data_IF_053268922959
#
_entry.id   IF_053268922959
#
_cell.length_a   1.000
_cell.length_b   1.000
_cell.length_c   1.000
_cell.angle_alpha   90.00
_cell.angle_beta   90.00
_cell.angle_gamma   90.00
#
_symmetry.space_group_name_H-M   'P 1'
#
loop_
_entity.id
_entity.type
_entity.pdbx_description
1 polymer ?
#
# COMPACT_ATOMS: atom_id res chain seq x y z
N UNK A 1 18.97 13.31 -6.84
CA UNK A 1 17.30 13.47 -6.62
C UNK A 1 16.97 12.09 -8.04
N UNK A 2 17.47 11.98 -8.91
CA UNK A 2 16.62 10.60 -9.88
C UNK A 2 16.95 9.58 -9.14
N UNK A 3 18.42 8.56 -8.75
CA UNK A 3 18.78 7.55 -8.31
C UNK A 3 17.91 7.33 -6.49
N UNK A 4 17.45 8.68 -6.12
CA UNK A 4 16.47 8.34 -4.86
C UNK A 4 15.01 7.88 -4.82
N UNK A 5 14.68 8.75 -6.27
CA UNK A 5 13.13 8.31 -6.63
C UNK A 5 13.41 6.55 -7.40
N UNK A 6 14.47 6.17 -7.89
CA UNK A 6 14.68 5.36 -8.87
C UNK A 6 14.93 4.04 -7.79
N UNK A 7 15.65 4.31 -6.32
CA UNK A 7 15.83 3.48 -5.23
C UNK A 7 14.26 2.93 -4.52
N UNK A 8 13.51 4.23 -4.53
CA UNK A 8 11.90 4.54 -3.52
C UNK A 8 11.19 3.59 -4.24
N UNK A 9 11.01 3.62 -6.14
CA UNK A 9 10.57 2.58 -6.73
C UNK A 9 10.51 0.99 -6.72
N UNK A 10 12.22 1.36 -6.94
CA UNK A 10 12.50 -0.25 -6.63
C UNK A 10 12.15 -0.70 -5.26
N UNK A 11 12.68 0.04 -4.71
CA UNK A 11 12.42 -0.74 -2.91
C UNK A 11 10.40 -1.03 -2.92
N UNK A 12 9.69 0.12 -3.39
CA UNK A 12 8.36 -0.18 -3.31
C UNK A 12 7.44 -1.41 -4.18
N UNK A 13 8.17 -2.08 -5.62
CA UNK A 13 8.17 -2.97 -5.99
C UNK A 13 8.51 -4.49 -5.47
N UNK A 14 9.41 -4.02 -4.78
CA UNK A 14 10.74 -5.47 -3.97
C UNK A 14 9.26 -5.61 -3.15
N UNK A 15 8.70 -4.85 -2.31
CA UNK A 15 7.78 -4.85 -1.07
C UNK A 15 6.62 -5.29 -1.80
N UNK A 16 5.96 -5.16 -2.86
CA UNK A 16 5.06 -5.28 -3.37
C UNK A 16 4.89 -6.88 -3.83
N UNK A 17 6.23 -7.20 -4.77
CA UNK A 17 6.07 -8.43 -5.06
C UNK A 17 6.19 -9.84 -3.58
N UNK A 18 6.57 -9.31 -2.33
CA UNK A 18 6.86 -9.98 -1.55
C UNK A 18 5.39 -10.52 -0.62
N UNK A 19 4.77 -8.94 -0.78
CA UNK A 19 3.39 -9.43 -0.38
C UNK A 19 2.70 -9.98 -1.22
N UNK A 20 2.99 -10.05 -2.35
CA UNK A 20 1.65 -10.38 -3.45
C UNK A 20 2.16 -12.37 -3.17
N UNK A 21 3.79 -12.84 -3.14
CA UNK A 21 4.13 -14.01 -2.87
C UNK A 21 3.34 -14.61 -1.69
N UNK A 22 3.49 -13.83 -0.13
CA UNK A 22 3.04 -14.19 1.27
C UNK A 22 1.60 -14.19 0.79
N UNK A 23 0.61 -13.54 -0.13
CA UNK A 23 -0.69 -13.76 0.16
C UNK A 23 -0.94 -15.07 -0.82
N UNK A 24 -0.20 -15.20 -2.11
CA UNK A 24 -0.34 -16.56 -2.81
C UNK A 24 0.25 -17.67 -2.22
N UNK A 25 0.83 -17.80 -1.01
CA UNK A 25 0.88 -18.91 -0.40
C UNK A 25 0.12 -19.38 1.12
N UNK A 26 -1.16 -18.10 1.22
CA UNK A 26 -1.98 -18.06 1.91
C UNK A 26 -3.00 -18.67 1.27
N UNK A 27 -3.32 -18.29 -0.23
CA UNK A 27 -4.22 -18.49 -1.06
C UNK A 27 -4.37 -20.30 -1.11
N UNK A 28 -3.33 -20.85 -1.07
CA UNK A 28 -3.13 -21.69 -1.69
C UNK A 28 -2.88 -23.32 -0.08
N UNK A 29 -2.66 -22.45 1.20
CA UNK A 29 -3.03 -23.17 2.42
C UNK A 29 -4.05 -23.09 2.92
N UNK A 30 -5.08 -22.17 2.79
CA UNK A 30 -6.28 -21.91 2.92
C UNK A 30 -7.06 -23.50 2.50
N UNK A 31 -7.49 -23.82 1.65
CA UNK A 31 -8.11 -24.98 1.08
C UNK A 31 -7.45 -26.45 1.44
N UNK A 32 -5.90 -26.50 1.31
CA UNK A 32 -5.48 -27.71 2.22
C UNK A 32 -6.04 -27.97 3.62
N UNK A 33 -5.99 -26.22 4.40
CA UNK A 33 -6.52 -26.62 5.95
C UNK A 33 -8.28 -27.39 6.06
N UNK A 34 -8.80 -26.47 4.89
CA UNK A 34 -10.37 -26.91 4.62
C UNK A 34 -10.39 -28.88 4.62
N UNK A 35 -9.54 -29.32 3.63
CA UNK A 35 -8.83 -31.33 3.45
C UNK A 35 -8.37 -31.37 4.48
N UNK A 36 -7.61 -30.66 5.42
CA UNK A 36 -7.31 -31.44 6.65
C UNK A 36 -8.46 -31.93 7.50
N UNK A 37 -9.57 -30.70 7.86
CA UNK A 37 -10.14 -30.66 9.04
C UNK A 37 -11.12 -31.85 7.82
N UNK A 38 -11.57 -32.16 7.10
CA UNK A 38 -12.44 -32.73 6.81
C UNK A 38 -11.76 -34.19 6.36
N UNK A 39 -10.31 -34.53 6.30
CA UNK A 39 -9.72 -35.50 7.09
C UNK A 39 -9.66 -36.22 8.33
N UNK A 40 -9.09 -35.08 8.61
CA UNK A 40 -9.58 -35.58 10.54
C UNK A 40 -11.34 -36.17 10.65
N UNK A 41 -11.84 -35.20 10.12
CA UNK A 41 -13.28 -36.01 10.69
C UNK A 41 -13.55 -37.16 10.38
N UNK A 42 -13.45 -37.56 8.97
CA UNK A 42 -13.46 -38.81 8.16
C UNK A 42 -12.49 -40.03 9.31
N UNK A 43 -11.68 -39.89 9.11
CA UNK A 43 -10.49 -40.48 9.98
C UNK A 43 -11.41 -40.53 11.90
N UNK A 44 -12.07 -39.58 12.49
CA UNK A 44 -12.29 -40.06 13.41
C UNK A 44 -13.90 -41.37 13.44
N UNK A 45 -14.74 -40.92 12.07
CA UNK A 45 -15.57 -41.16 11.71
C UNK A 45 -15.04 -43.24 11.40
N UNK A 46 -13.83 -43.40 11.03
CA UNK A 46 -13.46 -44.79 10.61
C UNK A 46 -13.00 -45.17 11.97
N UNK A 47 -12.42 -44.64 13.11
CA UNK A 47 -12.49 -44.67 14.09
C UNK A 47 -10.68 -45.35 14.44
N UNK A 48 -9.95 -44.50 13.39
CA UNK A 48 -8.24 -44.68 12.67
C UNK A 48 -7.89 -43.28 13.80
N UNK A 49 -8.32 -42.81 14.01
CA UNK A 49 -8.48 -41.35 15.42
C UNK A 49 -8.85 -41.65 16.78
N UNK A 50 -8.39 -41.33 17.83
CA UNK A 50 -9.26 -40.73 19.00
C UNK A 50 -9.54 -40.05 19.14
N UNK A 51 -11.04 -39.50 19.58
CA UNK A 51 -11.93 -38.11 19.61
C UNK A 51 -11.15 -37.14 20.45
N UNK A 52 -10.23 -37.29 21.42
CA UNK A 52 -9.40 -36.30 21.73
C UNK A 52 -8.78 -35.56 20.81
N UNK A 53 -7.78 -36.60 20.16
CA UNK A 53 -6.72 -36.24 19.19
C UNK A 53 -7.52 -35.63 18.14
N UNK A 54 -8.62 -35.66 17.87
CA UNK A 54 -9.02 -35.31 16.34
C UNK A 54 -9.69 -34.24 17.02
N UNK A 55 -10.47 -33.58 18.43
CA UNK A 55 -10.19 -32.43 18.45
C UNK A 55 -9.26 -31.40 18.85
N UNK A 56 -8.25 -32.30 19.41
CA UNK A 56 -6.81 -30.84 19.27
C UNK A 56 -6.52 -30.54 17.95
N UNK A 57 -6.02 -31.61 16.77
CA UNK A 57 -6.17 -31.58 14.89
C UNK A 57 -7.11 -30.16 14.70
N UNK A 58 -8.54 -30.25 15.24
CA UNK A 58 -9.40 -29.71 14.39
C UNK A 58 -9.30 -27.83 14.91
N UNK A 59 -9.02 -27.77 16.42
CA UNK A 59 -8.86 -26.96 17.09
C UNK A 59 -7.64 -26.44 16.24
N UNK A 60 -6.58 -26.64 16.14
CA UNK A 60 -5.28 -26.39 15.52
C UNK A 60 -5.20 -26.15 14.04
N UNK A 61 -6.18 -26.98 13.31
CA UNK A 61 -7.05 -26.01 12.27
C UNK A 61 -7.36 -24.87 11.78
N UNK A 62 -8.74 -24.98 12.51
CA UNK A 62 -9.11 -23.59 12.75
C UNK A 62 -8.63 -22.41 13.02
N UNK A 63 -7.58 -22.30 14.24
CA UNK A 63 -6.49 -21.24 14.93
C UNK A 63 -6.16 -21.21 13.94
N UNK A 64 -5.02 -21.88 12.74
CA UNK A 64 -4.10 -21.49 11.63
C UNK A 64 -5.05 -20.74 10.44
N UNK A 65 -6.17 -21.29 10.32
CA UNK A 65 -7.20 -20.88 9.36
C UNK A 65 -7.92 -19.24 9.44
N UNK A 66 -7.98 -19.08 11.09
CA UNK A 66 -8.52 -17.71 11.50
C UNK A 66 -7.11 -16.56 11.12
N UNK A 67 -6.36 -17.05 11.58
CA UNK A 67 -4.99 -16.26 11.57
C UNK A 67 -4.09 -16.18 10.04
N UNK A 68 -4.86 -17.34 8.92
CA UNK A 68 -4.36 -16.65 7.66
C UNK A 68 -5.48 -15.97 7.06
N UNK A 69 -6.76 -16.56 7.45
CA UNK A 69 -7.94 -15.33 6.55
C UNK A 69 -7.62 -14.05 7.37
N UNK A 70 -7.01 -13.51 8.59
CA UNK A 70 -6.62 -12.13 8.59
C UNK A 70 -5.37 -11.83 8.14
N UNK A 71 -4.46 -12.17 8.14
CA UNK A 71 -3.68 -12.36 7.37
C UNK A 71 -3.75 -11.69 5.90
N UNK A 72 -4.54 -12.52 5.46
CA UNK A 72 -4.99 -12.93 3.91
C UNK A 72 -5.53 -11.05 3.78
N UNK A 73 -6.56 -10.44 4.83
CA UNK A 73 -7.19 -9.02 4.91
C UNK A 73 -6.70 -8.22 4.49
N UNK A 74 -5.34 -8.43 5.69
CA UNK A 74 -4.30 -7.41 5.94
C UNK A 74 -3.39 -7.09 4.71
N UNK A 75 -3.02 -8.17 4.16
CA UNK A 75 -2.15 -7.98 2.64
C UNK A 75 -2.97 -7.39 1.68
N UNK A 76 -4.18 -7.99 1.63
CA UNK A 76 -5.04 -7.15 0.18
C UNK A 76 -5.31 -6.16 1.08
N UNK A 77 -5.26 -5.30 1.73
CA UNK A 77 -5.90 -3.81 2.03
C UNK A 77 -4.24 -3.60 1.79
N UNK A 78 -3.02 -3.72 2.06
CA UNK A 78 -1.70 -3.15 1.79
C UNK A 78 -1.60 -2.62 0.00
N UNK A 79 -2.13 -4.06 -0.32
CA UNK A 79 -1.45 -4.15 -1.98
C UNK A 79 -2.42 -3.16 -2.53
N UNK A 80 -3.76 -2.82 -2.23
CA UNK A 80 -4.72 -1.90 -2.40
C UNK A 80 -3.96 -0.54 -2.54
N UNK A 81 -4.13 -0.47 -1.08
CA UNK A 81 -3.40 1.15 -0.97
C UNK A 81 -2.33 1.38 -1.59
N UNK A 82 -1.09 0.45 -2.05
CA UNK A 82 -0.16 0.62 -2.78
C UNK A 82 -0.16 1.10 -4.22
N UNK A 83 -1.35 0.19 -4.51
CA UNK A 83 -1.78 0.38 -6.05
C UNK A 83 -2.42 1.63 -6.21
N UNK A 84 -3.44 2.25 -5.44
CA UNK A 84 -4.12 3.71 -5.41
C UNK A 84 -3.20 4.88 -5.60
N UNK A 85 -1.66 4.29 -4.62
CA UNK A 85 -0.90 5.53 -4.90
C UNK A 85 0.10 5.49 -5.61
N UNK A 86 0.18 4.03 -6.52
CA UNK A 86 0.78 4.41 -7.74
C UNK A 86 0.60 4.95 -8.94
N UNK A 87 -1.42 4.75 -8.72
CA UNK A 87 -2.42 5.33 -9.81
C UNK A 87 -1.72 6.55 -9.56
N UNK A 88 -2.16 7.47 -8.57
CA UNK A 88 -2.36 8.82 -7.91
C UNK A 88 -0.75 9.34 -9.05
N UNK A 89 0.20 8.80 -8.56
CA UNK A 89 1.50 9.44 -8.75
C UNK A 89 1.52 9.54 -10.19
N UNK A 90 1.28 8.41 -10.99
CA UNK A 90 1.20 7.88 -12.64
C UNK A 90 0.62 9.42 -12.79
N UNK A 91 -0.86 9.32 -12.70
CA UNK A 91 -2.13 10.46 -12.99
C UNK A 91 -1.51 11.64 -13.09
N UNK A 92 -0.74 11.73 -11.86
CA UNK A 92 -0.07 13.15 -11.42
C UNK A 92 0.73 13.56 -12.70
N UNK A 93 2.13 12.83 -12.99
CA UNK A 93 3.22 12.57 -13.76
C UNK A 93 2.24 13.01 -15.25
N UNK A 94 1.19 12.44 -15.31
CA UNK A 94 0.63 12.67 -17.11
C UNK A 94 0.48 13.73 -17.50
N UNK A 95 -0.14 14.51 -16.00
CA UNK A 95 -0.80 15.61 -16.19
C UNK A 95 0.49 16.43 -15.69
N UNK A 96 1.24 16.50 -15.83
CA UNK A 96 2.51 17.50 -15.49
C UNK A 96 3.15 17.40 -16.62
N UNK A 97 3.39 16.23 -17.25
CA UNK A 97 3.73 15.80 -18.52
C UNK A 97 2.77 16.96 -19.72
N UNK A 98 1.25 17.14 -19.70
CA UNK A 98 0.81 17.67 -20.42
C UNK A 98 0.74 19.27 -20.33
N UNK A 99 1.03 19.89 -19.47
CA UNK A 99 1.96 20.86 -18.91
C UNK A 99 2.78 21.57 -18.96
N UNK A 100 3.92 20.42 -19.50
CA UNK A 100 5.62 21.17 -19.58
C UNK A 100 5.73 21.62 -20.82
N UNK A 101 5.05 21.95 -21.41
CA UNK A 101 4.60 22.61 -22.74
C UNK A 101 3.85 24.34 -22.97
N UNK A 102 3.96 24.46 -21.71
CA UNK A 102 3.14 25.87 -21.33
C UNK A 102 4.06 26.93 -21.30
N UNK A 103 3.80 27.73 -22.26
CA UNK A 103 4.74 29.02 -22.52
C UNK A 103 4.15 30.45 -21.42
N UNK A 104 2.82 29.50 -20.92
CA UNK A 104 2.59 30.79 -19.79
C UNK A 104 1.83 29.85 -18.49
N UNK A 105 2.22 29.82 -17.55
CA UNK A 105 1.13 29.19 -16.25
C UNK A 105 -0.45 29.95 -16.11
N UNK A 106 -1.43 29.82 -16.59
CA UNK A 106 -2.61 30.12 -16.52
C UNK A 106 -2.87 29.55 -15.23
N UNK A 107 -4.54 30.74 -14.51
CA UNK A 107 -5.20 30.37 -13.32
C UNK A 107 -5.38 28.82 -13.43
N UNK A 108 -6.08 28.96 -14.33
CA UNK A 108 -6.63 27.24 -14.05
C UNK A 108 -6.01 25.92 -14.02
N UNK A 109 -4.92 25.92 -14.90
CA UNK A 109 -3.89 25.34 -14.62
C UNK A 109 -3.02 25.16 -13.18
N UNK A 110 -3.25 26.41 -12.37
CA UNK A 110 -2.55 26.86 -10.97
C UNK A 110 -3.69 26.00 -9.84
N UNK A 111 -4.71 26.04 -10.29
CA UNK A 111 -5.74 25.71 -9.47
C UNK A 111 -6.14 24.15 -9.27
N UNK A 112 -5.61 23.16 -10.73
CA UNK A 112 -5.59 21.97 -10.57
C UNK A 112 -4.34 21.25 -9.85
N UNK A 113 -3.09 22.03 -9.84
CA UNK A 113 -1.97 21.58 -9.42
C UNK A 113 -1.56 21.77 -8.05
N UNK A 114 -2.11 22.74 -7.60
CA UNK A 114 -1.85 23.48 -6.18
C UNK A 114 -3.05 23.61 -5.34
N UNK A 115 -2.96 22.53 -4.74
CA UNK A 115 -4.02 22.77 -3.08
C UNK A 115 -4.00 24.36 -2.19
N UNK A 116 -3.00 24.27 -1.92
CA UNK A 116 -2.95 26.15 -0.78
C UNK A 116 -1.11 26.23 -1.03
N UNK A 117 -1.41 27.93 -1.02
CA UNK A 117 0.30 28.22 -0.56
C UNK A 117 -0.10 28.82 0.76
N UNK A 118 0.66 28.58 1.71
CA UNK A 118 0.93 29.02 2.89
C UNK A 118 2.34 30.12 2.69
N UNK A 119 1.85 31.23 3.21
CA UNK A 119 3.26 32.13 3.36
C UNK A 119 3.73 32.50 4.54
N UNK A 120 4.90 32.42 4.92
CA UNK A 120 5.35 32.45 6.11
C UNK A 120 5.46 34.34 6.38
N UNK A 121 5.59 34.11 7.43
CA UNK A 121 6.01 35.56 8.08
C UNK A 121 7.23 36.15 7.10
N UNK A 122 6.88 37.77 7.33
CA UNK A 122 8.34 38.33 6.85
C UNK A 122 9.42 38.44 7.46
N UNK A 123 10.45 38.09 6.90
CA UNK A 123 11.76 38.14 7.92
C UNK A 123 12.75 39.11 7.14
N UNK A 124 13.94 40.01 7.85
CA UNK A 124 14.43 40.77 7.40
C UNK A 124 15.86 40.07 7.39
N UNK A 125 16.68 39.35 6.44
CA UNK A 125 17.90 39.04 6.91
C UNK A 125 18.95 39.55 5.76
N UNK A 126 19.55 39.82 6.17
CA UNK A 126 21.34 40.67 5.57
C UNK A 126 20.42 42.37 4.67
N UNK A 127 19.33 42.78 5.06
CA UNK A 127 19.07 44.31 4.82
C UNK A 127 17.95 43.52 3.25
N UNK A 128 17.90 42.23 3.18
CA UNK A 128 16.81 42.11 2.55
C UNK A 128 15.51 41.45 2.79
N UNK A 129 14.26 41.60 2.23
CA UNK A 129 12.87 41.15 2.77
C UNK A 129 12.95 39.21 2.39
N UNK A 130 12.88 38.41 3.20
CA UNK A 130 12.90 37.15 3.07
C UNK A 130 11.10 36.49 3.48
N UNK A 131 10.94 35.49 2.44
CA UNK A 131 9.46 34.84 3.06
C UNK A 131 9.54 33.43 2.58
N UNK A 132 9.01 32.03 3.77
CA UNK A 132 8.93 31.33 3.11
C UNK A 132 7.78 30.65 2.65
N UNK A 133 7.72 30.03 1.67
CA UNK A 133 6.41 29.44 0.69
C UNK A 133 6.72 28.31 1.18
N UNK A 134 5.53 27.80 1.48
CA UNK A 134 4.60 26.31 1.69
C UNK A 134 4.28 25.97 0.20
N UNK A 135 4.61 25.15 -0.44
CA UNK A 135 3.58 24.79 -1.41
C UNK A 135 2.83 23.28 -1.85
N UNK A 136 1.33 23.32 -1.11
CA UNK A 136 0.78 22.14 -1.27
C UNK A 136 0.30 21.67 -2.48
N UNK A 137 0.60 20.26 -3.36
CA UNK A 137 0.04 19.96 -4.25
C UNK A 137 -1.03 18.58 -4.17
N UNK A 138 -2.00 18.83 -5.29
CA UNK A 138 -2.79 18.67 -5.13
C UNK A 138 -3.16 16.83 -5.03
N UNK A 139 -1.51 16.31 -5.60
CA UNK A 139 -1.76 14.65 -5.42
C UNK A 139 -0.16 14.16 -4.70
N UNK A 140 0.25 15.24 -4.59
CA UNK A 140 1.75 14.78 -3.67
C UNK A 140 2.05 15.17 -2.14
N UNK A 141 1.06 15.72 -2.00
CA UNK A 141 1.33 16.68 -0.96
C UNK A 141 2.20 18.08 -0.82
N UNK A 142 2.97 18.09 0.62
CA UNK A 142 3.61 18.92 0.74
C UNK A 142 5.20 18.80 0.42
N UNK A 143 5.74 19.39 -1.13
CA UNK A 143 7.48 19.57 -1.24
C UNK A 143 8.24 20.16 -0.69
N UNK A 144 9.23 20.22 0.13
CA UNK A 144 10.24 21.66 1.00
C UNK A 144 10.81 21.76 -0.25
N UNK A 145 10.83 23.09 -0.85
CA UNK A 145 11.61 23.60 -2.01
C UNK A 145 13.00 23.98 -1.34
#
# INVERSE_FOLDING_TARGET
REKLLAQKESAGRERAKTLQAELSAIDRRLPELDRLVQSAYEDKVLGKIPENLCVQLLNGYEAERTAKQERRRELTEQLSASRENEQSVDAWLDMVQDYYNLEELDRPTLVRLIQKIEVGEKRMVDGHEERDFNIYYNFIGHIDL
#
